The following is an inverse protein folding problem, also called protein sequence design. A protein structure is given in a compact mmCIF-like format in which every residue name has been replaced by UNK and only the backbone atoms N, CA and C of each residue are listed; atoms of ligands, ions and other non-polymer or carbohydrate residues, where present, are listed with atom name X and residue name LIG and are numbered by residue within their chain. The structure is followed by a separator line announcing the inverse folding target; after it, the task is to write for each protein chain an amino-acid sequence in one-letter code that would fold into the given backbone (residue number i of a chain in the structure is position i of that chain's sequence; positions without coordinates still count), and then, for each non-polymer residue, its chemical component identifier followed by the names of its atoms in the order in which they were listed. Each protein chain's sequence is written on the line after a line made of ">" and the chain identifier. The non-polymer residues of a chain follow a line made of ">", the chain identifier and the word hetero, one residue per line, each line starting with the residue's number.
data_IF_558394245271
#
_entry.id   IF_558394245271
#
_cell.length_a   1.000
_cell.length_b   1.000
_cell.length_c   1.000
_cell.angle_alpha   90.00
_cell.angle_beta   90.00
_cell.angle_gamma   90.00
#
_symmetry.space_group_name_H-M   'P 1'
#
loop_
_entity.id
_entity.type
_entity.pdbx_description
1 polymer ?
#
# COMPACT_ATOMS: atom_id res chain seq x y z
N UNK A 1 -4.72 -15.06 -3.48
CA UNK A 1 -5.39 -15.46 -2.21
C UNK A 1 -6.57 -14.05 -1.81
N UNK A 2 -7.63 -14.62 -1.46
CA UNK A 2 -8.88 -13.50 -1.32
C UNK A 2 -8.62 -13.39 -0.40
N UNK A 3 -9.25 -12.00 0.07
CA UNK A 3 -9.23 -11.49 1.37
C UNK A 3 -10.51 -11.01 1.78
N UNK A 4 -11.21 -11.37 2.86
CA UNK A 4 -13.08 -10.75 3.13
C UNK A 4 -12.51 -9.83 4.07
N UNK A 5 -13.33 -9.28 4.43
CA UNK A 5 -13.22 -8.55 5.45
C UNK A 5 -14.24 -8.57 6.43
N UNK A 6 -13.08 -8.82 7.88
CA UNK A 6 -13.26 -8.83 9.29
C UNK A 6 -13.20 -10.60 9.47
N UNK A 7 -12.55 -11.18 8.71
CA UNK A 7 -12.79 -12.71 8.37
C UNK A 7 -11.36 -13.36 8.35
N UNK A 8 -11.62 -14.74 9.20
CA UNK A 8 -10.38 -15.28 9.48
C UNK A 8 -10.87 -17.13 8.85
N UNK A 9 -10.28 -17.76 8.25
CA UNK A 9 -10.17 -19.24 8.00
C UNK A 9 -9.89 -19.57 9.24
N UNK A 10 -9.16 -19.76 9.87
CA UNK A 10 -8.23 -20.36 10.92
C UNK A 10 -9.26 -20.50 12.25
N UNK A 11 -9.85 -19.05 13.14
CA UNK A 11 -11.01 -18.69 14.20
C UNK A 11 -11.64 -17.70 14.26
N UNK A 12 -12.09 -17.61 15.00
CA UNK A 12 -13.30 -16.48 15.11
C UNK A 12 -12.62 -14.99 15.61
N UNK A 13 -12.64 -13.83 14.45
CA UNK A 13 -12.16 -13.15 14.38
C UNK A 13 -12.93 -12.09 15.78
N UNK A 14 -12.45 -11.87 16.97
CA UNK A 14 -12.92 -10.83 17.50
C UNK A 14 -12.36 -9.26 17.50
N UNK A 15 -12.75 -8.24 17.20
CA UNK A 15 -12.31 -6.74 17.25
C UNK A 15 -12.71 -5.90 18.70
N UNK A 16 -11.51 -5.39 19.20
CA UNK A 16 -11.42 -5.36 20.54
C UNK A 16 -12.07 -2.90 20.16
N UNK A 17 -11.95 -2.70 19.05
CA UNK A 17 -12.77 -1.53 19.05
C UNK A 17 -12.73 -1.19 17.37
N UNK A 18 -13.28 0.24 17.30
CA UNK A 18 -13.18 0.62 15.66
C UNK A 18 -12.00 1.00 15.16
N UNK A 19 -11.09 1.24 15.78
CA UNK A 19 -9.39 1.28 15.57
C UNK A 19 -9.11 0.25 14.82
N UNK A 20 -9.14 -1.20 15.55
CA UNK A 20 -9.07 -2.52 15.40
C UNK A 20 -9.55 -2.88 13.79
N UNK A 21 -10.77 -2.42 13.52
CA UNK A 21 -11.22 -3.16 12.26
C UNK A 21 -10.63 -2.14 10.98
N UNK A 22 -10.20 -1.06 11.03
CA UNK A 22 -9.16 -0.70 10.11
C UNK A 22 -7.73 -1.51 10.19
N UNK A 23 -7.10 -1.33 11.12
CA UNK A 23 -5.95 -2.02 11.21
C UNK A 23 -5.82 -3.39 10.67
N UNK A 24 -6.91 -4.40 11.08
CA UNK A 24 -6.60 -5.79 10.79
C UNK A 24 -7.70 -6.47 9.59
N UNK A 25 -7.92 -5.04 8.55
CA UNK A 25 -7.94 -5.62 7.16
C UNK A 25 -7.20 -5.16 6.85
N UNK A 26 -6.23 -4.22 6.83
CA UNK A 26 -4.83 -4.43 6.13
C UNK A 26 -4.15 -5.47 6.03
N UNK A 27 -4.02 -5.62 4.48
CA UNK A 27 -2.83 -6.67 4.13
C UNK A 27 -1.89 -6.35 3.03
N UNK A 28 -0.68 -7.03 3.29
CA UNK A 28 0.44 -6.54 2.41
C UNK A 28 0.11 -7.05 0.64
N UNK A 29 0.42 -5.84 -0.12
CA UNK A 29 1.07 -6.21 -1.40
C UNK A 29 2.09 -6.12 -1.71
N UNK A 30 2.58 -6.66 -2.65
CA UNK A 30 4.11 -6.80 -3.05
C UNK A 30 3.97 -6.40 -4.83
N UNK A 31 2.51 -6.67 -5.01
CA UNK A 31 2.90 -6.34 -6.84
C UNK A 31 1.52 -5.76 -6.75
N UNK A 32 0.23 -5.76 -6.45
CA UNK A 32 -1.12 -5.73 -6.97
C UNK A 32 -2.14 -6.24 -6.02
N UNK A 33 -3.50 -5.47 -6.12
CA UNK A 33 -4.35 -5.76 -5.43
C UNK A 33 -5.41 -5.61 -6.80
N UNK A 34 -6.45 -6.12 -6.66
CA UNK A 34 -8.12 -5.81 -7.53
C UNK A 34 -8.97 -6.32 -6.71
N UNK A 35 -10.32 -5.43 -6.84
CA UNK A 35 -11.56 -5.78 -6.23
C UNK A 35 -12.53 -6.21 -7.45
N UNK A 36 -13.57 -6.84 -7.52
CA UNK A 36 -14.30 -6.75 -8.49
C UNK A 36 -15.63 -7.28 -8.52
N UNK A 37 -17.03 -7.23 -9.31
CA UNK A 37 -17.92 -7.81 -9.18
C UNK A 37 -18.26 -8.46 -10.57
N UNK A 38 -19.71 -8.95 -10.66
CA UNK A 38 -20.14 -9.48 -11.96
C UNK A 38 -19.40 -8.80 -13.30
N UNK A 39 -19.70 -7.76 -13.43
CA UNK A 39 -19.08 -6.93 -14.73
C UNK A 39 -17.72 -6.74 -14.69
N UNK A 40 -17.01 -5.97 -13.91
CA UNK A 40 -15.85 -5.24 -14.02
C UNK A 40 -15.40 -5.48 -12.75
N UNK A 41 -13.83 -5.06 -12.92
CA UNK A 41 -13.04 -5.20 -11.92
C UNK A 41 -11.81 -4.24 -11.93
N UNK A 42 -11.52 -3.90 -10.86
CA UNK A 42 -11.00 -2.57 -10.24
C UNK A 42 -9.56 -2.73 -10.59
N UNK A 43 -8.13 -2.63 -10.90
CA UNK A 43 -7.11 -3.33 -10.59
C UNK A 43 -5.83 -2.24 -10.14
N UNK A 44 -5.44 -2.23 -9.02
CA UNK A 44 -3.97 -1.78 -9.00
C UNK A 44 -2.86 -2.26 -8.70
N UNK A 45 -2.03 -1.94 -9.43
CA UNK A 45 -0.54 -2.72 -9.47
C UNK A 45 0.49 -1.31 -9.18
N UNK A 46 1.06 -1.75 -7.73
CA UNK A 46 2.65 -1.15 -7.10
C UNK A 46 3.63 -1.23 -7.80
N UNK A 47 4.31 -0.40 -7.40
CA UNK A 47 6.02 -0.39 -7.71
C UNK A 47 6.59 -0.92 -6.47
N UNK A 48 6.11 -0.78 -5.54
CA UNK A 48 6.60 -1.56 -3.95
C UNK A 48 6.04 -2.33 -3.11
N UNK A 49 6.37 -2.79 -2.40
CA UNK A 49 5.68 -3.65 -1.07
C UNK A 49 4.91 -2.19 -0.36
N UNK A 50 3.27 -2.42 -0.33
CA UNK A 50 2.93 -1.52 0.14
C UNK A 50 1.77 -2.56 1.62
N UNK A 51 0.88 -1.65 2.18
CA UNK A 51 -0.20 -1.98 2.99
C UNK A 51 -1.32 -1.61 2.15
N UNK A 52 -2.54 -2.36 1.49
CA UNK A 52 -4.01 -2.14 1.27
C UNK A 52 -4.92 -2.63 1.92
N UNK A 53 -6.40 -2.11 1.94
CA UNK A 53 -7.43 -2.61 2.64
C UNK A 53 -9.17 -2.31 1.56
N UNK A 54 -9.58 -2.61 1.81
CA UNK A 54 -10.83 -2.35 1.05
C UNK A 54 -12.15 -2.40 2.30
N UNK A 55 -11.94 -1.19 3.12
CA UNK A 55 -12.71 -0.94 4.14
C UNK A 55 -14.26 -0.49 3.96
N UNK A 56 -14.85 0.18 2.79
CA UNK A 56 -15.84 -0.56 2.39
C UNK A 56 -16.27 -0.94 0.90
N UNK A 57 -17.17 -1.45 0.63
CA UNK A 57 -17.90 -2.39 -0.75
C UNK A 57 -17.64 -1.42 -1.94
N UNK A 58 -16.78 -1.52 -2.70
CA UNK A 58 -16.46 -0.82 -3.70
C UNK A 58 -15.39 0.16 -3.94
N UNK A 59 -14.50 0.18 -2.18
CA UNK A 59 -13.29 1.26 -2.57
C UNK A 59 -12.04 0.03 -2.43
N UNK A 60 -10.86 0.35 -2.51
CA UNK A 60 -9.59 0.27 -2.52
C UNK A 60 -9.03 1.19 -1.79
N UNK A 61 -8.03 0.78 -1.06
CA UNK A 61 -7.10 2.13 -0.37
C UNK A 61 -6.21 1.29 -0.06
N UNK A 62 -4.26 2.39 -0.52
CA UNK A 62 -3.42 2.04 -0.30
C UNK A 62 -2.71 3.11 -0.06
N UNK A 63 -1.97 2.57 1.49
CA UNK A 63 -1.08 3.37 2.25
C UNK A 63 0.42 3.36 1.88
N UNK A 64 0.29 5.09 1.23
CA UNK A 64 1.53 5.88 0.56
C UNK A 64 2.77 5.66 1.54
N UNK A 65 2.86 6.41 2.26
CA UNK A 65 3.90 6.69 3.50
C UNK A 65 3.31 6.96 4.71
N UNK A 66 4.06 6.45 5.47
CA UNK A 66 3.69 6.93 7.15
C UNK A 66 4.66 7.48 8.19
N UNK A 67 4.11 8.00 8.93
CA UNK A 67 5.33 8.78 9.85
C UNK A 67 4.57 8.58 11.23
N UNK A 68 5.67 8.28 12.46
CA UNK A 68 4.97 8.08 13.36
C UNK A 68 6.09 9.00 14.40
N UNK A 69 5.24 9.80 15.14
CA UNK A 69 5.57 10.50 16.54
C UNK A 69 6.25 9.66 17.72
N UNK A 70 5.69 8.89 17.97
CA UNK A 70 5.72 7.75 19.28
C UNK A 70 6.28 6.41 18.80
N UNK A 71 7.44 5.29 19.56
CA UNK A 71 7.66 4.12 19.39
C UNK A 71 6.37 3.32 19.71
N UNK A 72 6.35 1.86 19.16
CA UNK A 72 5.41 1.58 19.15
C UNK A 72 5.51 0.31 20.79
N UNK A 73 6.69 0.39 21.11
CA UNK A 73 7.19 -0.19 22.22
C UNK A 73 7.57 -2.18 21.80
N UNK A 74 7.48 -2.35 20.74
CA UNK A 74 7.99 -3.52 20.22
C UNK A 74 9.42 -4.20 19.77
N UNK A 75 10.15 -3.06 20.33
CA UNK A 75 12.11 -3.49 20.67
C UNK A 75 12.54 -2.97 19.72
N UNK A 76 12.20 -1.66 18.17
CA UNK A 76 12.75 -0.98 18.00
C UNK A 76 13.31 0.46 18.86
N UNK A 77 13.18 0.58 20.30
CA UNK A 77 13.18 1.70 20.57
C UNK A 77 13.60 3.03 20.02
N UNK A 78 12.53 3.48 18.83
CA UNK A 78 12.80 4.72 18.44
C UNK A 78 11.58 4.97 17.70
N UNK A 79 10.45 6.03 17.50
CA UNK A 79 9.29 6.18 16.43
C UNK A 79 10.17 6.00 14.89
N UNK A 80 9.30 5.33 14.59
CA UNK A 80 9.11 5.71 12.79
C UNK A 80 9.41 7.50 12.15
N UNK A 81 9.94 8.08 12.19
CA UNK A 81 9.83 9.33 11.77
C UNK A 81 11.21 9.88 10.85
N UNK A 82 11.54 8.95 9.70
CA UNK A 82 12.24 9.53 9.04
C UNK A 82 12.08 10.82 8.47
N UNK A 83 13.65 11.42 8.17
CA UNK A 83 14.01 12.61 7.77
C UNK A 83 15.35 13.03 7.13
N UNK A 84 14.93 13.79 6.24
CA UNK A 84 16.17 14.08 4.95
C UNK A 84 16.93 15.17 5.66
N UNK A 85 18.21 15.74 5.40
CA UNK A 85 18.82 16.60 5.26
C UNK A 85 19.30 17.09 4.33
N UNK A 86 18.90 18.33 3.67
CA UNK A 86 19.17 18.96 2.42
C UNK A 86 19.68 20.56 2.53
N UNK A 87 20.57 20.62 1.44
CA UNK A 87 20.65 21.97 1.56
C UNK A 87 19.96 22.85 0.64
N UNK A 88 19.37 23.89 1.58
CA UNK A 88 18.88 25.05 1.08
C UNK A 88 19.15 26.56 0.84
N UNK A 89 19.16 26.52 -0.70
CA UNK A 89 19.64 27.15 -0.91
C UNK A 89 19.48 28.88 -0.66
N UNK A 90 18.14 29.37 -0.37
CA UNK A 90 17.91 30.70 0.55
C UNK A 90 18.77 30.84 1.71
N UNK A 91 18.52 30.05 2.45
CA UNK A 91 19.29 29.78 3.54
C UNK A 91 20.59 29.88 3.67
N UNK A 92 21.21 29.15 2.79
CA UNK A 92 22.71 28.52 2.44
C UNK A 92 22.91 28.05 3.68
N UNK A 93 22.46 26.99 3.97
CA UNK A 93 22.26 26.20 5.11
C UNK A 93 21.77 24.49 4.96
N UNK A 94 21.87 23.30 5.52
CA UNK A 94 21.70 22.21 6.06
C UNK A 94 20.20 22.29 6.72
N UNK A 95 19.00 21.79 6.30
CA UNK A 95 18.03 22.08 6.36
C UNK A 95 17.65 20.36 6.71
N UNK A 96 16.83 19.90 7.88
CA UNK A 96 16.45 18.58 8.51
C UNK A 96 15.13 19.04 8.33
N UNK A 97 14.42 17.97 7.32
CA UNK A 97 12.86 18.16 7.20
C UNK A 97 12.25 16.85 6.91
N UNK A 98 11.23 16.23 6.95
CA UNK A 98 10.50 14.76 6.48
C UNK A 98 10.51 14.53 5.46
N UNK A 99 11.20 13.11 5.80
CA UNK A 99 11.71 12.37 4.09
C UNK A 99 10.26 12.08 3.32
N UNK A 100 10.69 12.81 2.16
CA UNK A 100 9.35 12.52 0.68
C UNK A 100 9.85 11.15 -0.14
N UNK A 101 8.95 11.29 -0.20
CA UNK A 101 8.57 9.47 -0.95
C UNK A 101 7.51 9.75 -2.18
N UNK A 102 8.04 9.72 -3.44
CA UNK A 102 7.67 9.02 -4.64
C UNK A 102 7.18 7.70 -4.82
N UNK A 103 5.73 7.95 -5.20
CA UNK A 103 5.46 6.15 -5.36
C UNK A 103 4.28 6.66 -6.49
N UNK A 104 4.55 5.35 -8.02
CA UNK A 104 3.52 5.19 -8.55
C UNK A 104 2.89 3.81 -8.66
N UNK A 105 1.35 4.38 -8.71
CA UNK A 105 0.17 3.75 -8.61
C UNK A 105 -0.73 3.49 -9.76
N UNK A 106 -0.56 2.32 -10.83
CA UNK A 106 -1.02 2.03 -12.00
C UNK A 106 -2.50 1.22 -11.70
N UNK A 107 -3.51 2.07 -11.84
CA UNK A 107 -5.07 1.64 -12.04
C UNK A 107 -5.62 1.53 -13.50
N UNK A 108 -5.98 0.58 -13.29
CA UNK A 108 -6.93 0.33 -14.08
C UNK A 108 -8.56 -0.78 -14.09
N UNK A 109 -9.41 -0.46 -14.97
CA UNK A 109 -10.56 -0.99 -14.85
C UNK A 109 -10.33 -1.86 -16.00
N UNK A 110 -11.36 -3.05 -15.97
CA UNK A 110 -11.60 -4.18 -17.13
C UNK A 110 -12.79 -4.75 -16.63
N UNK A 111 -12.95 -5.47 -17.54
CA UNK A 111 -13.78 -6.95 -17.45
C UNK A 111 -14.23 -7.64 -16.29
N UNK A 112 -15.07 -8.65 -15.33
CA UNK A 112 -14.75 -9.40 -14.29
C UNK A 112 -13.58 -10.21 -14.83
N UNK A 113 -12.91 -10.42 -16.35
CA UNK A 113 -12.23 -11.07 -16.34
C UNK A 113 -10.79 -10.55 -16.69
N UNK A 114 -10.27 -9.69 -16.19
CA UNK A 114 -9.66 -8.66 -15.89
C UNK A 114 -8.37 -8.86 -15.61
N UNK A 115 -7.90 -10.06 -15.28
CA UNK A 115 -6.88 -10.71 -14.66
C UNK A 115 -5.60 -10.20 -15.82
N UNK A 116 -5.90 -10.89 -16.39
CA UNK A 116 -4.49 -10.82 -17.54
C UNK A 116 -4.41 -9.37 -17.92
N UNK A 117 -4.85 -8.77 -17.96
CA UNK A 117 -4.19 -6.99 -18.21
C UNK A 117 -3.41 -6.72 -16.82
N UNK A 118 -3.91 -7.05 -16.11
CA UNK A 118 -3.24 -6.92 -14.13
C UNK A 118 -1.83 -7.58 -14.38
N UNK A 119 -1.90 -9.06 -14.56
CA UNK A 119 -0.29 -9.61 -14.65
C UNK A 119 0.40 -9.70 -15.56
N UNK A 120 0.02 -8.76 -17.08
CA UNK A 120 0.77 -7.94 -18.32
C UNK A 120 1.53 -6.58 -17.71
N UNK A 121 0.74 -5.84 -17.08
CA UNK A 121 1.09 -4.96 -16.43
C UNK A 121 2.13 -5.40 -15.31
N UNK A 122 2.11 -5.99 -14.28
CA UNK A 122 3.04 -6.69 -13.01
C UNK A 122 3.76 -6.71 -14.00
N UNK A 123 4.65 -7.75 -15.05
CA UNK A 123 5.22 -8.42 -15.58
C UNK A 123 6.72 -7.19 -16.64
N UNK A 124 5.61 -5.85 -17.05
CA UNK A 124 6.34 -4.93 -17.58
C UNK A 124 6.64 -4.11 -16.70
N UNK A 125 6.21 -4.26 -15.39
CA UNK A 125 7.07 -3.51 -14.22
C UNK A 125 7.95 -3.70 -13.61
N UNK A 126 7.99 -5.15 -13.45
CA UNK A 126 9.16 -5.90 -12.53
C UNK A 126 10.08 -6.39 -13.17
N UNK A 127 9.88 -6.68 -14.43
CA UNK A 127 10.71 -7.24 -15.83
C UNK A 127 10.82 -6.56 -16.78
N UNK A 128 11.60 -5.75 -16.77
CA UNK A 128 12.15 -4.14 -17.93
C UNK A 128 13.47 -4.93 -18.30
N UNK A 129 13.34 -5.10 -19.33
CA UNK A 129 14.44 -5.18 -20.14
C UNK A 129 15.40 -3.99 -19.78
N UNK A 130 16.96 -4.07 -20.25
CA UNK A 130 18.05 -3.38 -19.89
C UNK A 130 17.74 -2.37 -20.95
N UNK A 131 17.98 -0.80 -21.05
CA UNK A 131 17.94 -0.32 -22.30
C UNK A 131 19.28 -0.59 -22.80
N UNK A 132 19.76 -1.35 -24.54
CA UNK A 132 20.95 -1.36 -24.86
C UNK A 132 22.00 0.09 -25.25
#
# INVERSE_FOLDING_TARGET
>A
MKRVRNHRDTWNLTLHDDREAVSANYFPITTGAYIKDDKRQLNVVTDRAQGVASLVDGQVEVMVHRRLLADDSKGAGEHLNETESVYDEAAKAYVTKGLVVRCNLFIHVDSADGMRSMRSKTESQFVRSLPV
#
